data_IF_578716079816
#
_entry.id   IF_578716079816
#
_cell.length_a   1.000
_cell.length_b   1.000
_cell.length_c   1.000
_cell.angle_alpha   90.00
_cell.angle_beta   90.00
_cell.angle_gamma   90.00
#
_symmetry.space_group_name_H-M   'P 1'
#
loop_
_entity.id
_entity.type
_entity.pdbx_description
1 polymer ?
#
# COMPACT_ATOMS: atom_id res chain seq x y z
N UNK A 1 33.71 7.84 23.60
CA UNK A 1 32.48 6.80 22.70
C UNK A 1 33.60 5.86 21.96
N UNK A 2 33.39 4.80 21.99
CA UNK A 2 34.22 3.52 20.53
C UNK A 2 33.60 3.98 19.06
N UNK A 3 33.99 3.73 18.15
CA UNK A 3 33.14 4.15 16.61
C UNK A 3 32.36 2.75 16.80
N UNK A 4 31.64 1.90 17.28
CA UNK A 4 30.84 1.00 17.95
C UNK A 4 29.69 1.30 18.68
N UNK A 5 30.22 2.04 19.95
CA UNK A 5 29.40 2.63 20.77
C UNK A 5 28.58 4.36 19.96
N UNK A 6 29.30 4.61 18.99
CA UNK A 6 28.86 5.66 18.28
C UNK A 6 27.99 5.67 16.94
N UNK A 7 27.71 4.33 16.83
CA UNK A 7 26.86 3.67 15.82
C UNK A 7 25.95 3.20 16.55
N UNK A 8 25.73 2.33 17.59
CA UNK A 8 24.69 2.05 18.61
C UNK A 8 23.90 3.40 19.12
N UNK A 9 24.51 4.40 19.62
CA UNK A 9 23.90 5.55 19.88
C UNK A 9 22.63 6.45 18.26
N UNK A 10 23.66 6.16 17.69
CA UNK A 10 23.26 6.77 16.19
C UNK A 10 21.94 5.75 15.64
N UNK A 11 22.17 4.62 15.66
CA UNK A 11 20.72 4.10 15.53
C UNK A 11 19.21 3.73 16.34
N UNK A 12 19.86 3.92 18.04
CA UNK A 12 19.24 4.06 18.77
C UNK A 12 18.06 5.21 18.69
N UNK A 13 18.61 6.81 18.20
CA UNK A 13 17.98 7.93 17.77
C UNK A 13 17.66 7.37 16.76
N UNK A 14 17.71 7.04 15.34
CA UNK A 14 16.74 6.95 14.38
C UNK A 14 15.59 5.90 14.48
N UNK A 15 15.16 5.19 15.46
CA UNK A 15 14.29 4.25 15.55
C UNK A 15 13.29 5.62 16.54
N UNK A 16 13.32 6.58 16.84
CA UNK A 16 12.58 7.45 17.20
C UNK A 16 11.99 9.06 16.50
N UNK A 17 12.37 8.71 15.29
CA UNK A 17 11.92 10.10 14.47
C UNK A 17 11.07 9.18 13.26
N UNK A 18 10.36 8.35 13.20
CA UNK A 18 9.27 7.93 12.39
C UNK A 18 7.70 8.33 12.93
N UNK A 19 6.98 9.23 11.85
CA UNK A 19 5.86 9.94 12.48
C UNK A 19 4.91 8.43 13.28
N UNK A 20 4.96 8.47 14.20
CA UNK A 20 3.82 7.52 14.74
C UNK A 20 2.43 7.76 14.15
N UNK A 21 2.59 6.47 13.67
CA UNK A 21 1.38 6.18 12.59
C UNK A 21 0.17 5.50 13.11
N UNK A 22 -0.44 6.57 13.98
CA UNK A 22 -1.92 5.80 14.40
C UNK A 22 -3.08 5.42 13.74
N UNK A 23 -3.44 4.25 13.24
CA UNK A 23 -3.80 3.56 12.21
C UNK A 23 -5.10 3.22 13.01
N UNK A 24 -6.10 4.65 12.85
CA UNK A 24 -7.24 4.34 13.37
C UNK A 24 -8.24 3.51 12.39
N UNK A 25 -8.86 2.57 12.69
CA UNK A 25 -9.77 2.20 11.56
C UNK A 25 -10.84 2.76 10.72
N UNK A 26 -10.74 2.99 9.50
CA UNK A 26 -11.66 3.63 8.76
C UNK A 26 -12.63 2.38 8.13
N UNK A 27 -13.59 3.15 8.82
CA UNK A 27 -15.32 2.03 7.96
C UNK A 27 -15.50 3.00 6.85
N UNK A 28 -15.62 2.07 5.82
CA UNK A 28 -16.65 2.92 4.63
C UNK A 28 -17.89 2.76 4.80
N UNK A 29 -18.74 3.23 3.77
CA UNK A 29 -20.02 3.27 3.46
C UNK A 29 -20.71 2.11 3.57
N UNK A 30 -20.31 1.56 3.04
CA UNK A 30 -20.94 -0.42 2.70
C UNK A 30 -20.67 -1.09 3.98
N UNK A 31 -19.93 -0.74 5.20
CA UNK A 31 -19.53 -1.86 6.31
C UNK A 31 -17.94 -2.69 5.43
N UNK A 32 -17.97 -2.32 4.67
CA UNK A 32 -16.32 -2.67 4.28
C UNK A 32 -15.14 -2.84 5.36
N UNK A 33 -14.28 -3.71 6.02
CA UNK A 33 -14.06 -3.53 7.05
C UNK A 33 -12.04 -2.94 6.24
N UNK A 34 -11.62 -1.88 6.05
CA UNK A 34 -10.32 -1.68 5.30
C UNK A 34 -9.29 -1.75 6.97
N UNK A 35 -9.41 -1.97 8.00
CA UNK A 35 -8.44 -2.26 8.91
C UNK A 35 -8.16 -0.89 8.98
N UNK A 36 -6.39 -1.41 8.95
CA UNK A 36 -5.64 -0.13 8.93
C UNK A 36 -4.68 -0.31 7.86
N UNK A 37 -5.60 0.38 6.97
CA UNK A 37 -4.77 0.14 5.54
C UNK A 37 -5.17 2.30 5.45
N UNK A 38 -3.91 2.56 4.89
CA UNK A 38 -3.68 3.93 5.17
C UNK A 38 -4.96 4.58 4.12
N UNK A 39 -5.23 5.82 4.46
CA UNK A 39 -5.81 6.81 3.90
C UNK A 39 -5.77 6.92 2.17
N UNK A 40 -4.80 6.89 2.19
CA UNK A 40 -3.75 7.34 0.64
C UNK A 40 -4.01 5.94 -0.20
N UNK A 41 -4.40 4.72 0.14
CA UNK A 41 -5.12 3.42 -0.74
C UNK A 41 -6.01 4.03 -1.58
N UNK A 42 -6.26 3.86 -2.60
CA UNK A 42 -7.48 4.32 -3.06
C UNK A 42 -8.35 3.05 -2.99
N UNK A 43 -9.80 3.58 -2.46
CA UNK A 43 -11.21 2.82 -2.77
C UNK A 43 -11.81 2.52 -3.59
N UNK A 44 -11.69 1.51 -3.75
CA UNK A 44 -12.52 1.04 -4.86
C UNK A 44 -13.88 0.70 -4.70
N UNK A 45 -14.92 1.64 -5.31
CA UNK A 45 -16.42 1.89 -4.67
C UNK A 45 -17.04 -0.10 -4.71
N UNK A 46 -17.70 -0.21 -3.98
CA UNK A 46 -18.47 -1.35 -4.38
C UNK A 46 -17.71 -2.36 -3.62
N UNK A 47 -15.94 -2.26 -3.72
CA UNK A 47 -15.41 -3.28 -3.50
C UNK A 47 -15.78 -4.35 -2.18
N UNK A 48 -15.71 -5.56 -2.20
CA UNK A 48 -15.76 -6.52 -1.19
C UNK A 48 -14.26 -7.11 -0.67
N UNK A 49 -14.29 -6.38 1.11
CA UNK A 49 -12.90 -7.57 1.20
C UNK A 49 -12.83 -8.41 1.89
N UNK A 50 -12.21 -9.32 1.27
CA UNK A 50 -12.21 -10.50 2.50
C UNK A 50 -11.41 -10.74 3.21
N UNK A 51 -11.50 -11.44 4.46
CA UNK A 51 -10.40 -11.10 5.58
C UNK A 51 -9.33 -11.89 4.76
N UNK A 52 -8.05 -11.13 5.64
CA UNK A 52 -6.63 -11.51 6.24
C UNK A 52 -5.83 -10.33 5.22
N UNK A 53 -6.51 -9.08 5.79
CA UNK A 53 -5.65 -7.62 5.53
C UNK A 53 -4.55 -7.91 6.66
N UNK A 54 -3.80 -7.50 6.01
CA UNK A 54 -2.50 -7.28 7.16
C UNK A 54 -1.77 -5.94 6.69
N UNK A 55 -1.18 -5.36 8.77
CA UNK A 55 -0.23 -4.69 8.73
C UNK A 55 0.50 -4.47 9.78
N UNK A 56 1.42 -4.10 9.28
CA UNK A 56 2.99 -4.26 9.95
C UNK A 56 4.14 -4.01 10.21
N UNK A 57 4.73 -2.72 11.35
CA UNK A 57 6.05 -2.40 11.28
C UNK A 57 7.27 -3.26 10.97
N UNK A 58 8.48 -2.60 9.72
CA UNK A 58 9.24 -3.39 10.05
C UNK A 58 10.45 -3.45 10.52
N UNK A 59 11.41 -4.26 10.81
CA UNK A 59 12.30 -3.63 11.70
C UNK A 59 13.28 -2.44 11.66
N UNK A 60 13.10 -1.50 10.44
CA UNK A 60 13.92 -0.30 9.54
C UNK A 60 12.43 0.54 10.38
N UNK A 61 11.23 0.89 11.30
CA UNK A 61 10.50 1.74 11.44
C UNK A 61 9.64 1.97 10.28
N UNK A 62 10.23 1.58 8.98
CA UNK A 62 9.00 1.65 7.79
C UNK A 62 7.73 0.42 8.01
N UNK A 63 6.42 0.60 7.39
CA UNK A 63 5.34 -0.30 7.73
C UNK A 63 5.25 -0.74 5.87
N UNK A 64 4.88 -1.94 6.06
CA UNK A 64 4.12 -3.05 5.12
C UNK A 64 2.76 -3.60 5.65
N UNK A 65 1.84 -3.52 4.41
CA UNK A 65 0.95 -4.13 4.48
C UNK A 65 0.30 -4.54 3.11
N UNK A 66 -0.88 -5.56 3.52
CA UNK A 66 -1.48 -5.71 2.72
C UNK A 66 -2.74 -5.91 2.83
N UNK A 67 -3.84 -5.60 1.63
CA UNK A 67 -5.23 -5.55 1.38
C UNK A 67 -5.76 -6.30 0.04
N UNK A 68 -6.48 -7.52 0.43
CA UNK A 68 -7.26 -7.86 -0.73
C UNK A 68 -8.70 -7.16 -0.99
N UNK A 69 -9.12 -7.06 -2.15
CA UNK A 69 -10.46 -6.63 -2.45
C UNK A 69 -10.75 -7.29 -3.69
N UNK A 70 -12.33 -7.64 -3.57
CA UNK A 70 -13.34 -8.14 -4.77
C UNK A 70 -14.28 -7.41 -5.40
N UNK A 71 -14.02 -7.68 -6.73
CA UNK A 71 -15.40 -6.78 -7.42
C UNK A 71 -15.64 -7.49 -8.54
N UNK A 72 -16.82 -7.08 -9.07
CA UNK A 72 -17.57 -7.86 -10.30
C UNK A 72 -17.04 -7.07 -11.50
N UNK A 73 -16.43 -5.63 -11.67
CA UNK A 73 -15.53 -5.51 -12.99
C UNK A 73 -14.74 -6.07 -12.90
N UNK A 74 -14.76 -5.95 -14.39
CA UNK A 74 -13.36 -6.00 -15.04
C UNK A 74 -11.82 -5.79 -14.62
N UNK A 75 -10.89 -6.58 -14.83
CA UNK A 75 -9.44 -5.88 -14.65
C UNK A 75 -9.31 -4.85 -15.10
N UNK A 76 -9.33 -4.49 -16.19
CA UNK A 76 -9.05 -3.28 -17.20
C UNK A 76 -9.61 -1.82 -16.69
N UNK A 77 -11.00 -2.51 -15.95
CA UNK A 77 -12.05 -0.79 -15.48
C UNK A 77 -11.22 -0.59 -14.17
N UNK A 78 -10.22 -1.85 -13.10
CA UNK A 78 -10.00 -1.48 -12.14
C UNK A 78 -8.69 -1.21 -12.12
N UNK A 79 -7.77 -1.53 -12.98
CA UNK A 79 -6.95 -0.64 -13.54
C UNK A 79 -6.66 0.11 -13.87
N UNK A 80 -7.54 1.34 -15.09
CA UNK A 80 -7.35 2.67 -14.59
C UNK A 80 -7.81 2.94 -13.90
N UNK A 81 -8.64 2.59 -12.73
CA UNK A 81 -8.96 3.56 -11.41
C UNK A 81 -7.89 3.86 -10.77
N UNK A 82 -7.27 2.52 -10.55
CA UNK A 82 -6.02 2.86 -9.48
C UNK A 82 -4.72 3.76 -9.90
N UNK A 83 -5.00 3.23 -11.50
CA UNK A 83 -3.58 4.77 -12.10
C UNK A 83 -4.32 5.58 -11.98
N UNK A 84 -5.59 6.12 -12.04
CA UNK A 84 -6.10 7.91 -11.96
C UNK A 84 -5.88 8.06 -10.41
N UNK A 85 -6.47 7.38 -9.52
CA UNK A 85 -6.19 7.50 -8.45
C UNK A 85 -4.65 7.73 -7.47
N UNK A 86 -3.81 7.07 -7.75
CA UNK A 86 -2.57 7.30 -7.43
C UNK A 86 -1.64 8.19 -8.27
N UNK A 87 -1.94 8.29 -9.21
CA UNK A 87 -1.49 9.24 -10.47
C UNK A 87 -1.60 10.75 -9.70
N UNK A 88 -2.91 11.03 -9.48
CA UNK A 88 -3.64 12.53 -8.57
C UNK A 88 -3.34 12.70 -7.51
N UNK A 89 -2.87 11.47 -6.43
CA UNK A 89 -2.09 11.51 -5.35
C UNK A 89 -0.58 11.77 -5.54
N UNK A 90 -0.23 11.94 -6.64
CA UNK A 90 1.65 12.29 -6.95
C UNK A 90 2.09 11.15 -6.78
N UNK A 91 1.78 10.09 -6.99
CA UNK A 91 2.65 8.71 -7.52
C UNK A 91 2.94 8.86 -8.88
N UNK A 92 4.15 7.96 -9.05
CA UNK A 92 4.86 7.99 -10.35
C UNK A 92 4.60 6.10 -10.42
N UNK A 93 3.82 5.95 -12.10
CA UNK A 93 3.80 4.54 -12.51
C UNK A 93 5.26 3.85 -13.09
N UNK A 94 5.19 3.21 -12.50
CA UNK A 94 7.14 2.53 -12.69
C UNK A 94 6.73 1.10 -13.57
N UNK A 95 5.96 0.19 -12.97
CA UNK A 95 5.24 -0.44 -13.84
C UNK A 95 4.16 -1.14 -14.09
N UNK A 96 3.70 -1.48 -15.44
CA UNK A 96 2.46 -1.79 -15.63
C UNK A 96 2.56 -3.40 -16.73
N UNK A 97 2.73 -4.11 -16.10
CA UNK A 97 1.90 -5.81 -16.89
C UNK A 97 1.45 -6.55 -16.81
N UNK A 98 0.73 -6.39 -18.06
CA UNK A 98 -0.58 -7.52 -18.57
C UNK A 98 -0.21 -9.14 -18.64
N UNK A 99 -0.46 -9.99 -18.25
CA UNK A 99 -0.36 -11.38 -18.48
C UNK A 99 -1.28 -12.21 -18.80
N UNK A 100 -1.28 -13.62 -19.27
CA UNK A 100 -2.37 -14.16 -19.44
C UNK A 100 -2.74 -14.54 -17.95
N UNK A 101 -4.35 -14.24 -17.77
CA UNK A 101 -4.94 -14.09 -15.77
C UNK A 101 -4.85 -13.31 -15.00
N UNK A 102 -3.59 -12.32 -15.47
CA UNK A 102 -3.39 -11.45 -13.95
C UNK A 102 -2.65 -10.39 -14.90
N UNK A 103 -3.14 -9.25 -14.20
CA UNK A 103 -2.25 -8.28 -14.30
C UNK A 103 -1.66 -7.62 -12.92
N UNK A 104 -0.98 -6.28 -13.22
CA UNK A 104 0.51 -6.28 -12.21
C UNK A 104 0.81 -4.72 -12.62
N UNK A 105 0.28 -4.13 -11.96
CA UNK A 105 0.58 -2.43 -11.69
C UNK A 105 1.41 -2.06 -10.32
N UNK A 106 2.80 -1.18 -10.48
CA UNK A 106 3.69 -0.66 -9.33
C UNK A 106 3.55 1.02 -9.22
N UNK A 107 3.57 1.47 -8.24
CA UNK A 107 3.59 3.13 -7.87
C UNK A 107 4.48 3.08 -7.07
N UNK A 108 5.26 4.65 -7.28
CA UNK A 108 6.15 5.24 -6.46
C UNK A 108 5.93 6.45 -6.01
N UNK A 109 6.05 6.67 -4.95
CA UNK A 109 6.42 8.09 -4.82
C UNK A 109 7.45 8.44 -3.71
N UNK A 110 8.22 9.18 -4.69
CA UNK A 110 9.90 9.40 -3.72
C UNK A 110 10.21 10.87 -3.86
N UNK A 111 8.78 11.59 -3.20
CA UNK A 111 9.77 13.44 -3.17
C UNK A 111 10.07 13.43 -2.45
N UNK A 112 11.28 14.38 -2.57
CA UNK A 112 12.71 14.78 -1.48
C UNK A 112 11.72 15.48 -0.39
N UNK A 113 12.00 15.60 0.58
CA UNK A 113 10.76 15.52 2.28
C UNK A 113 10.18 15.18 2.76
N UNK A 114 9.59 14.47 1.64
CA UNK A 114 8.54 13.91 1.76
C UNK A 114 8.29 11.89 1.96
N UNK A 115 7.54 11.02 2.54
CA UNK A 115 7.23 10.02 2.83
C UNK A 115 7.21 9.07 1.94
N UNK A 116 8.20 8.31 1.57
CA UNK A 116 8.86 7.38 0.73
C UNK A 116 7.55 6.69 0.49
N UNK A 117 6.63 6.06 -0.31
CA UNK A 117 5.89 5.25 -0.48
C UNK A 117 5.74 4.29 -1.70
N UNK A 118 5.43 3.39 -1.89
CA UNK A 118 5.38 1.83 -2.89
C UNK A 118 4.39 0.91 -2.51
N UNK A 119 3.68 0.71 -3.65
CA UNK A 119 2.42 0.04 -3.96
C UNK A 119 2.30 -1.02 -4.99
N UNK A 120 2.24 -2.01 -4.28
CA UNK A 120 2.22 -2.79 -5.81
C UNK A 120 0.84 -3.63 -5.99
N UNK A 121 -0.31 -3.62 -6.89
CA UNK A 121 -1.25 -3.82 -7.10
C UNK A 121 -1.29 -5.09 -7.56
N UNK A 122 -1.83 -6.50 -7.73
CA UNK A 122 -2.12 -7.47 -8.66
C UNK A 122 -3.17 -8.06 -8.61
N UNK A 123 -3.73 -8.06 -9.78
CA UNK A 123 -4.97 -8.07 -10.02
C UNK A 123 -5.03 -9.80 -11.31
N UNK A 124 -5.91 -10.36 -10.76
CA UNK A 124 -6.27 -11.39 -11.43
C UNK A 124 -7.74 -11.95 -11.15
N UNK A 125 -8.81 -12.64 -12.84
CA UNK A 125 -9.76 -12.90 -12.77
C UNK A 125 -9.79 -14.21 -12.02
N UNK A 126 -10.87 -14.67 -11.11
CA UNK A 126 -11.69 -15.81 -10.80
C UNK A 126 -12.55 -15.90 -10.51
N UNK A 127 -13.88 -16.89 -10.91
CA UNK A 127 -15.24 -17.07 -10.58
C UNK A 127 -15.65 -15.61 -10.96
N UNK A 128 -15.82 -14.95 -11.99
CA UNK A 128 -16.07 -14.13 -13.10
C UNK A 128 -16.11 -12.03 -12.06
N UNK A 129 -15.06 -12.78 -10.99
CA UNK A 129 -14.66 -11.33 -10.15
C UNK A 129 -13.33 -11.05 -10.45
N UNK A 130 -13.24 -9.83 -10.25
CA UNK A 130 -11.30 -9.18 -10.19
C UNK A 130 -11.46 -9.30 -8.76
N UNK A 131 -10.24 -10.20 -8.28
CA UNK A 131 -9.84 -9.87 -6.79
C UNK A 131 -7.74 -9.20 -7.69
N UNK A 132 -8.41 -8.21 -6.45
CA UNK A 132 -6.54 -7.08 -6.39
C UNK A 132 -6.12 -7.25 -5.20
N UNK A 133 -4.77 -7.91 -4.97
CA UNK A 133 -3.86 -7.80 -3.97
C UNK A 133 -2.85 -6.45 -4.04
N UNK A 134 -3.02 -5.60 -3.20
CA UNK A 134 -2.77 -4.05 -3.06
C UNK A 134 -1.33 -4.56 -2.03
N UNK A 135 -0.42 -4.46 -2.18
CA UNK A 135 0.19 -4.45 -1.37
C UNK A 135 1.22 -3.19 -0.92
N UNK A 136 1.68 -2.34 0.28
CA UNK A 136 1.99 -1.50 0.13
C UNK A 136 2.96 -1.01 1.48
N UNK A 137 4.05 -0.24 0.96
CA UNK A 137 5.04 0.21 1.98
C UNK A 137 4.90 1.43 2.25
N UNK A 138 5.41 2.16 3.59
CA UNK A 138 5.66 3.54 3.42
C UNK A 138 6.82 3.84 4.42
N UNK A 139 7.18 5.28 4.66
CA UNK A 139 8.22 5.36 6.16
C UNK A 139 9.95 5.00 5.82
N UNK A 140 10.25 4.38 4.32
CA UNK A 140 11.30 4.08 3.94
C UNK A 140 12.53 4.95 3.90
N UNK A 141 13.00 5.22 4.73
CA UNK A 141 14.64 6.42 4.75
C UNK A 141 15.15 6.49 3.40
#
# INVERSE_FOLDING_TARGET
LTPEEIKEEKYKNLAAIGPQHTTQPLQNENGSDWGKTPNWIPRYPGAAIPYGSMHAPLKDGSIWGNITITHSDSEDLIVEFLKREFLEQGFKLTANVKRKGSSYVVFKRLKEGEEKRHVTCTLSESGGKTRVSIQYSYGMP
#
